data_IF_286369510966
#
_entry.id   IF_286369510966
#
_cell.length_a   1.000
_cell.length_b   1.000
_cell.length_c   1.000
_cell.angle_alpha   90.00
_cell.angle_beta   90.00
_cell.angle_gamma   90.00
#
_symmetry.space_group_name_H-M   'P 1'
#
loop_
_entity.id
_entity.type
_entity.pdbx_description
1 polymer ?
#
# COMPACT_ATOMS: atom_id res chain seq x y z
N UNK A 1 -18.15 -24.39 -20.82
CA UNK A 1 -19.66 -24.50 -19.44
C UNK A 1 -18.83 -23.67 -18.04
N UNK A 2 -19.62 -22.96 -17.56
CA UNK A 2 -18.71 -22.43 -16.18
C UNK A 2 -19.96 -22.74 -15.07
N UNK A 3 -19.74 -23.85 -14.90
CA UNK A 3 -20.78 -25.02 -14.07
C UNK A 3 -20.10 -24.86 -12.62
N UNK A 4 -18.60 -24.87 -12.31
CA UNK A 4 -18.22 -25.33 -11.49
C UNK A 4 -17.61 -24.27 -10.09
N UNK A 5 -17.85 -23.30 -10.53
CA UNK A 5 -17.52 -22.08 -9.57
C UNK A 5 -19.07 -21.94 -8.63
N UNK A 6 -18.87 -23.02 -7.34
CA UNK A 6 -19.39 -22.34 -6.34
C UNK A 6 -19.69 -23.45 -5.46
N UNK A 7 -18.18 -23.73 -4.52
CA UNK A 7 -17.95 -24.19 -3.19
C UNK A 7 -18.08 -23.39 -2.52
N UNK A 8 -19.36 -22.25 -1.95
CA UNK A 8 -19.48 -21.87 -0.72
C UNK A 8 -19.07 -22.37 0.19
N UNK A 9 -17.58 -21.98 1.01
CA UNK A 9 -17.43 -22.81 1.93
C UNK A 9 -17.95 -21.59 3.27
N UNK A 10 -18.77 -21.77 3.92
CA UNK A 10 -18.90 -21.41 5.38
C UNK A 10 -18.16 -20.85 6.35
N UNK A 11 -17.89 -19.71 6.62
CA UNK A 11 -17.09 -19.80 7.27
C UNK A 11 -17.59 -18.81 8.57
N UNK A 12 -17.04 -19.15 9.77
CA UNK A 12 -17.69 -17.86 10.79
C UNK A 12 -16.70 -16.64 10.71
N UNK A 13 -17.23 -15.45 11.82
CA UNK A 13 -16.59 -14.35 11.61
C UNK A 13 -15.36 -14.40 12.82
N UNK A 14 -15.19 -15.61 13.81
CA UNK A 14 -14.12 -15.92 14.55
C UNK A 14 -13.15 -16.69 13.68
N UNK A 15 -13.24 -17.40 12.79
CA UNK A 15 -12.84 -18.02 12.03
C UNK A 15 -10.98 -17.38 11.24
N UNK A 16 -9.56 -17.99 11.37
CA UNK A 16 -8.53 -17.48 11.17
C UNK A 16 -8.41 -17.00 9.89
N UNK A 17 -8.00 -16.08 9.63
CA UNK A 17 -7.90 -15.48 7.81
C UNK A 17 -6.18 -15.08 8.02
N UNK A 18 -5.64 -14.53 9.06
CA UNK A 18 -4.35 -14.17 8.31
C UNK A 18 -3.41 -14.86 9.71
N UNK A 19 -1.90 -15.34 9.37
CA UNK A 19 -1.51 -14.82 10.96
C UNK A 19 0.23 -14.47 10.56
N UNK A 20 0.05 -13.07 11.12
CA UNK A 20 1.60 -12.35 10.32
C UNK A 20 2.17 -13.04 11.70
N UNK A 21 3.79 -12.49 11.78
CA UNK A 21 4.78 -12.85 12.35
C UNK A 21 5.12 -11.48 13.14
N UNK A 22 5.71 -11.48 14.35
CA UNK A 22 6.43 -10.50 14.83
C UNK A 22 6.98 -10.75 15.39
N UNK A 23 8.44 -9.56 16.08
CA UNK A 23 9.37 -10.36 16.26
C UNK A 23 9.75 -10.72 17.95
N UNK A 24 8.40 -10.04 18.18
CA UNK A 24 8.48 -10.25 20.19
C UNK A 24 9.65 -9.86 21.25
N UNK A 25 9.35 -9.67 22.06
CA UNK A 25 10.45 -9.34 23.18
C UNK A 25 11.20 -10.67 23.61
N UNK A 26 10.90 -11.72 23.43
CA UNK A 26 11.55 -12.75 23.78
C UNK A 26 12.58 -13.72 22.83
N UNK A 27 13.15 -13.16 21.52
CA UNK A 27 13.73 -13.23 21.06
C UNK A 27 13.29 -14.21 19.62
N UNK A 28 12.31 -14.89 19.59
CA UNK A 28 11.53 -16.02 18.69
C UNK A 28 10.34 -15.12 18.27
N UNK A 29 10.49 -14.68 16.53
CA UNK A 29 8.77 -14.60 16.56
C UNK A 29 7.67 -15.32 16.61
N UNK A 30 6.57 -14.26 16.83
CA UNK A 30 5.44 -15.09 17.34
C UNK A 30 4.32 -14.80 16.55
N UNK A 31 3.55 -15.96 15.89
CA UNK A 31 2.48 -15.96 14.99
C UNK A 31 1.37 -14.71 15.95
N UNK A 32 1.12 -14.00 15.00
CA UNK A 32 -0.62 -13.12 15.72
C UNK A 32 -1.61 -13.23 14.80
N UNK A 33 -2.78 -14.38 15.78
CA UNK A 33 -3.81 -15.06 15.10
C UNK A 33 -4.62 -13.82 14.57
N UNK A 34 -5.10 -13.28 13.40
CA UNK A 34 -5.88 -12.13 13.02
C UNK A 34 -7.31 -13.37 12.84
N UNK A 35 -8.47 -13.14 12.93
CA UNK A 35 -9.55 -13.26 12.64
C UNK A 35 -10.33 -12.53 11.73
N UNK A 36 -11.56 -13.04 11.08
CA UNK A 36 -12.46 -11.91 9.86
C UNK A 36 -12.77 -10.60 10.95
N UNK A 37 -13.18 -10.93 12.10
CA UNK A 37 -14.28 -9.94 12.85
C UNK A 37 -12.45 -8.95 13.28
N UNK A 38 -11.68 -9.46 13.83
CA UNK A 38 -11.10 -8.36 14.01
C UNK A 38 -9.97 -7.76 13.01
N UNK A 39 -9.97 -8.56 12.02
CA UNK A 39 -9.28 -7.49 10.86
C UNK A 39 -9.87 -7.02 9.81
N UNK A 40 -11.20 -7.31 9.38
CA UNK A 40 -12.31 -6.41 9.13
C UNK A 40 -12.47 -4.86 10.17
N UNK A 41 -12.56 -5.06 11.07
CA UNK A 41 -12.71 -3.92 12.51
C UNK A 41 -10.91 -3.11 12.04
N UNK A 42 -10.24 -3.75 11.68
CA UNK A 42 -8.63 -3.59 11.70
C UNK A 42 -8.85 -2.01 10.30
N UNK A 43 -9.02 -3.38 9.37
CA UNK A 43 -9.24 -2.33 7.89
C UNK A 43 -10.31 -1.52 8.10
N UNK A 44 -11.17 -1.37 8.73
CA UNK A 44 -12.82 0.04 8.88
C UNK A 44 -11.70 1.00 9.80
N UNK A 45 -11.19 1.18 10.62
CA UNK A 45 -10.90 1.56 11.62
C UNK A 45 -9.76 2.14 10.59
N UNK A 46 -8.73 2.03 9.51
CA UNK A 46 -8.15 2.57 8.85
C UNK A 46 -8.54 3.29 8.06
N UNK A 47 -9.89 3.06 7.43
CA UNK A 47 -10.35 3.92 6.63
C UNK A 47 -10.67 5.71 7.24
N UNK A 48 -10.94 5.77 8.40
CA UNK A 48 -11.29 6.57 8.98
C UNK A 48 -10.19 8.27 8.72
N UNK A 49 -10.68 9.06 8.17
CA UNK A 49 -9.79 10.23 7.45
C UNK A 49 -8.33 10.57 8.35
N UNK A 50 -7.81 10.30 9.49
CA UNK A 50 -6.61 10.65 9.83
C UNK A 50 -5.78 9.30 9.72
N UNK A 51 -6.15 8.17 8.86
CA UNK A 51 -5.41 7.10 8.36
C UNK A 51 -5.55 6.54 7.21
N UNK A 52 -6.47 7.08 6.51
CA UNK A 52 -6.80 6.99 5.24
C UNK A 52 -5.51 7.45 4.13
N UNK A 53 -5.23 6.42 3.40
CA UNK A 53 -4.38 7.20 2.29
C UNK A 53 -4.76 8.26 1.47
N UNK A 54 -5.41 8.93 1.66
CA UNK A 54 -6.77 9.87 0.89
C UNK A 54 -6.83 9.38 -0.56
N UNK A 55 -7.24 8.32 -0.87
CA UNK A 55 -7.66 7.55 -2.04
C UNK A 55 -8.73 8.04 -2.66
N UNK A 56 -8.76 8.44 -4.00
CA UNK A 56 -9.87 8.06 -4.65
C UNK A 56 -11.12 7.10 -4.45
N UNK A 57 -12.41 6.93 -4.22
CA UNK A 57 -12.52 6.28 -4.15
C UNK A 57 -13.22 5.90 -6.09
N UNK A 58 -12.76 4.32 -6.33
CA UNK A 58 -12.87 4.09 -7.96
C UNK A 58 -14.34 4.36 -8.03
N UNK A 59 -15.48 5.42 -8.46
CA UNK A 59 -16.97 5.35 -8.61
C UNK A 59 -17.02 5.39 -10.49
N UNK A 60 -15.76 5.72 -10.76
CA UNK A 60 -15.69 5.92 -12.06
C UNK A 60 -15.09 5.28 -13.01
N UNK A 61 -14.52 6.07 -14.18
CA UNK A 61 -13.66 5.15 -15.46
C UNK A 61 -12.02 5.73 -14.89
N UNK A 62 -11.89 6.40 -13.75
CA UNK A 62 -10.87 6.79 -13.23
C UNK A 62 -10.46 5.90 -12.00
N UNK A 63 -9.29 5.47 -11.41
CA UNK A 63 -8.88 5.25 -9.91
C UNK A 63 -7.53 5.28 -9.92
N UNK A 64 -7.49 5.44 -8.66
CA UNK A 64 -5.50 6.08 -8.10
C UNK A 64 -4.43 4.60 -9.12
N UNK A 65 -3.56 4.60 -8.72
CA UNK A 65 -2.32 3.80 -9.07
C UNK A 65 -1.51 3.59 -8.15
N UNK A 66 -1.56 2.58 -7.58
CA UNK A 66 -0.37 2.47 -6.72
C UNK A 66 0.72 1.29 -6.60
N UNK A 67 2.04 1.18 -6.77
CA UNK A 67 3.08 0.34 -6.73
C UNK A 67 3.01 -0.21 -4.70
N UNK A 68 3.04 -1.30 -5.09
CA UNK A 68 3.33 -1.93 -3.65
C UNK A 68 4.92 -1.97 -3.71
N UNK A 69 5.17 -1.07 -2.54
CA UNK A 69 6.43 -1.07 -2.53
C UNK A 69 7.16 -1.48 -1.38
N UNK A 70 6.13 -2.10 -0.39
CA UNK A 70 6.57 -2.64 0.75
C UNK A 70 5.97 -4.14 0.83
N UNK A 71 7.02 -4.91 1.25
CA UNK A 71 6.68 -6.51 1.76
C UNK A 71 5.29 -6.83 1.79
N UNK A 72 4.16 -7.31 1.62
CA UNK A 72 2.88 -7.72 1.70
C UNK A 72 3.19 -8.87 2.88
N UNK A 73 4.37 -9.01 3.17
CA UNK A 73 4.14 -10.42 4.16
C UNK A 73 4.07 -9.50 5.76
N UNK A 74 4.87 -7.85 5.57
CA UNK A 74 4.84 -7.23 6.44
C UNK A 74 3.04 -6.78 7.14
N UNK A 75 2.56 -6.58 8.06
CA UNK A 75 1.49 -6.18 8.21
C UNK A 75 0.99 -4.81 7.41
N UNK A 76 1.95 -3.85 7.73
CA UNK A 76 1.81 -2.28 6.69
C UNK A 76 1.15 -2.51 5.54
N UNK A 77 2.07 -3.36 4.69
CA UNK A 77 2.40 -3.95 3.41
C UNK A 77 0.70 -4.44 3.10
N UNK A 78 0.53 -5.40 3.73
CA UNK A 78 -0.78 -6.11 4.19
C UNK A 78 -1.87 -4.94 3.83
N UNK A 79 -2.33 -4.62 4.83
CA UNK A 79 -3.51 -3.84 5.71
C UNK A 79 -3.59 -2.32 4.51
N UNK A 80 -2.15 -1.34 5.45
CA UNK A 80 -2.32 0.17 4.86
C UNK A 80 -1.91 -0.03 3.12
N UNK A 81 -0.78 -0.61 2.69
CA UNK A 81 -0.89 -0.54 1.11
C UNK A 81 -2.18 -1.28 0.33
N UNK A 82 -2.09 -2.75 0.62
CA UNK A 82 -2.65 -3.68 -0.11
C UNK A 82 -4.12 -3.57 0.06
N UNK A 83 -4.67 -3.47 1.03
CA UNK A 83 -5.95 -3.63 1.65
C UNK A 83 -6.70 -2.52 1.62
N UNK A 84 -6.25 -1.29 1.85
CA UNK A 84 -7.25 -0.20 1.90
C UNK A 84 -6.75 0.58 -0.20
N UNK A 85 -5.65 0.10 -0.77
CA UNK A 85 -6.18 -0.13 -1.75
C UNK A 85 -6.95 -1.06 -2.36
N UNK A 86 -6.80 -1.66 -2.23
CA UNK A 86 -8.05 -2.78 -2.59
C UNK A 86 -9.74 -2.08 -2.27
N UNK A 87 -9.92 -2.12 -0.89
CA UNK A 87 -11.17 -1.18 -0.74
C UNK A 87 -11.65 0.17 -1.34
N UNK A 88 -10.61 0.81 -1.45
CA UNK A 88 -10.71 1.87 -2.68
C UNK A 88 -11.16 1.67 -4.36
N UNK A 89 -10.85 0.35 -4.46
CA UNK A 89 -10.65 0.14 -6.30
C UNK A 89 -9.04 0.51 -6.93
N UNK A 90 -8.32 0.77 -6.30
CA UNK A 90 -6.95 1.43 -6.91
C UNK A 90 -6.26 0.13 -7.48
N UNK A 91 -5.87 0.61 -8.82
CA UNK A 91 -4.84 -0.09 -9.17
C UNK A 91 -3.62 -0.73 -8.98
N UNK A 92 -3.80 -1.40 -8.24
CA UNK A 92 -2.17 -2.00 -7.28
C UNK A 92 -1.28 -2.49 -8.28
N UNK A 93 -0.04 -2.13 -8.18
CA UNK A 93 1.23 -2.61 -9.22
C UNK A 93 2.24 -3.48 -8.34
N UNK A 94 2.50 -4.97 -8.61
CA UNK A 94 2.78 -5.39 -8.12
C UNK A 94 4.38 -6.05 -8.79
N UNK A 95 5.59 -5.99 -8.02
CA UNK A 95 6.97 -6.36 -8.45
C UNK A 95 7.61 -7.40 -7.45
N UNK A 96 8.63 -8.02 -8.67
CA UNK A 96 9.02 -9.30 -7.78
C UNK A 96 10.61 -8.58 -6.34
N UNK A 97 11.29 -7.22 -7.18
CA UNK A 97 12.17 -7.05 -5.87
C UNK A 97 11.95 -5.24 -6.45
N UNK A 98 12.09 -4.39 -5.47
CA UNK A 98 12.60 -3.44 -5.72
C UNK A 98 13.93 -2.87 -6.03
N UNK A 99 13.88 -1.94 -7.27
CA UNK A 99 15.43 -1.33 -7.72
C UNK A 99 14.98 0.66 -8.20
N UNK A 100 15.55 1.31 -8.03
CA UNK A 100 15.69 2.42 -8.40
C UNK A 100 15.24 2.86 -9.74
N UNK A 101 16.19 2.19 -10.15
CA UNK A 101 15.41 1.70 -11.86
C UNK A 101 14.38 1.59 -12.51
N UNK A 102 13.59 0.35 -11.33
CA UNK A 102 12.53 -0.11 -11.65
C UNK A 102 11.25 1.04 -11.35
N UNK A 103 11.25 1.71 -10.02
CA UNK A 103 10.72 2.42 -9.05
C UNK A 103 10.79 3.80 -10.40
N UNK A 104 11.78 4.32 -11.02
CA UNK A 104 11.28 5.35 -11.97
C UNK A 104 10.62 5.13 -13.33
N UNK A 105 10.72 3.82 -13.67
CA UNK A 105 10.16 3.05 -14.76
C UNK A 105 8.89 2.78 -14.37
N UNK A 106 7.88 2.12 -12.99
CA UNK A 106 6.68 2.26 -12.42
C UNK A 106 6.28 3.84 -12.63
N UNK A 107 6.59 4.69 -11.79
CA UNK A 107 6.14 6.32 -11.63
C UNK A 107 5.76 6.55 -13.14
N UNK A 108 6.97 6.59 -14.45
CA UNK A 108 6.53 6.63 -15.52
C UNK A 108 5.30 6.10 -16.18
N UNK A 109 5.75 4.43 -16.47
CA UNK A 109 5.16 3.80 -17.58
C UNK A 109 3.27 3.84 -16.90
N UNK A 110 3.25 3.37 -15.67
CA UNK A 110 2.20 3.57 -14.39
C UNK A 110 1.19 4.60 -14.47
N UNK A 111 1.39 5.81 -14.42
CA UNK A 111 1.15 7.31 -14.33
C UNK A 111 0.75 7.03 -12.44
N UNK A 112 1.95 6.35 -11.96
CA UNK A 112 1.45 5.96 -10.11
C UNK A 112 0.71 7.75 -10.02
N UNK A 113 -0.20 7.47 -9.39
CA UNK A 113 -1.05 8.42 -8.47
C UNK A 113 -0.89 8.57 -6.75
N UNK A 114 -0.25 7.82 -5.55
CA UNK A 114 -0.16 7.68 -5.12
C UNK A 114 1.09 6.61 -4.76
N UNK A 115 1.97 7.13 -3.65
CA UNK A 115 2.89 6.46 -3.23
C UNK A 115 3.50 6.64 -1.67
N UNK A 116 3.51 5.36 -1.51
CA UNK A 116 3.15 5.02 0.10
C UNK A 116 5.23 4.47 0.18
N UNK A 117 5.81 5.14 0.68
CA UNK A 117 7.48 4.61 1.07
C UNK A 117 8.02 4.96 2.51
N UNK A 118 8.35 3.50 2.90
CA UNK A 118 9.39 3.96 4.13
C UNK A 118 10.18 4.58 4.37
N UNK A 119 10.31 5.49 5.78
CA UNK A 119 11.71 6.40 5.73
C UNK A 119 12.92 5.96 5.04
N UNK A 120 13.30 4.26 5.58
CA UNK A 120 14.58 4.09 5.05
C UNK A 120 14.85 4.07 3.48
N UNK A 121 13.86 4.43 2.64
CA UNK A 121 14.23 3.79 0.93
C UNK A 121 14.19 5.64 0.69
N UNK A 122 13.26 6.26 1.28
CA UNK A 122 13.40 7.86 1.06
C UNK A 122 14.86 8.32 1.71
N UNK A 123 15.82 7.80 2.15
CA UNK A 123 16.83 8.07 2.94
C UNK A 123 17.91 7.41 1.80
N UNK A 124 17.39 6.91 1.00
CA UNK A 124 18.27 5.95 -0.21
C UNK A 124 19.51 7.16 -1.32
N UNK A 125 20.40 7.38 -0.51
CA UNK A 125 21.30 8.42 -1.49
C UNK A 125 21.50 7.91 -2.60
N UNK A 126 20.64 8.22 -3.85
CA UNK A 126 20.86 7.79 -5.45
C UNK A 126 22.49 8.42 -5.68
N UNK A 127 23.39 7.50 -5.52
CA UNK A 127 24.83 8.25 -5.92
C UNK A 127 25.02 8.68 -7.51
N UNK A 128 23.88 8.25 -8.27
CA UNK A 128 24.20 8.51 -9.50
C UNK A 128 23.35 10.04 -10.01
N UNK A 129 22.30 10.54 -8.66
CA UNK A 129 21.79 11.88 -8.97
C UNK A 129 22.51 13.24 -8.67
N UNK A 130 22.79 13.64 -10.28
CA UNK A 130 23.09 15.20 -10.10
C UNK A 130 21.95 15.59 -10.25
N UNK A 131 21.70 17.05 -9.06
CA UNK A 131 20.68 17.74 -9.17
C UNK A 131 20.71 18.33 -10.86
N UNK A 132 19.73 18.43 -11.43
CA UNK A 132 19.62 19.80 -12.56
C UNK A 132 18.90 20.57 -11.98
N UNK A 133 19.72 21.52 -12.19
CA UNK A 133 19.87 23.02 -11.83
C UNK A 133 18.14 23.23 -12.33
N UNK A 134 17.13 23.40 -11.27
CA UNK A 134 16.01 23.75 -10.90
C UNK A 134 15.86 25.05 -12.31
N UNK A 135 15.59 25.15 -13.49
CA UNK A 135 15.38 25.89 -14.64
C UNK A 135 13.55 26.00 -14.68
N UNK A 136 12.85 26.83 -14.08
CA UNK A 136 11.62 26.85 -15.04
C UNK A 136 10.76 25.75 -14.96
N UNK A 137 10.11 25.27 -14.12
CA UNK A 137 9.03 24.83 -13.70
C UNK A 137 8.18 25.69 -12.62
N UNK A 138 7.41 27.10 -12.90
CA UNK A 138 6.21 27.28 -12.50
C UNK A 138 5.33 26.04 -12.38
N UNK A 139 5.32 25.70 -10.94
CA UNK A 139 4.32 25.04 -9.85
C UNK A 139 3.21 25.86 -9.39
N UNK A 140 1.88 25.49 -9.80
CA UNK A 140 0.82 26.50 -9.82
C UNK A 140 0.81 26.28 -8.23
N UNK A 141 0.57 27.62 -6.89
CA UNK A 141 0.35 27.44 -5.53
C UNK A 141 -0.05 26.77 -5.24
N UNK A 142 -1.17 25.96 -5.47
CA UNK A 142 -2.53 25.31 -4.74
C UNK A 142 -1.92 23.57 -4.13
N UNK A 143 -0.40 23.48 -4.47
CA UNK A 143 -0.49 22.33 -3.50
C UNK A 143 -0.11 22.63 -1.78
N UNK A 144 -0.49 22.11 -1.25
CA UNK A 144 -1.32 22.49 0.50
C UNK A 144 0.28 21.97 1.19
N UNK A 145 0.65 22.49 2.03
CA UNK A 145 2.08 21.79 2.95
C UNK A 145 1.51 20.57 3.82
N UNK A 146 2.27 19.65 4.02
CA UNK A 146 2.21 18.97 5.35
C UNK A 146 3.08 18.10 5.06
N UNK A 147 4.34 18.17 5.20
CA UNK A 147 5.55 18.03 6.30
C UNK A 147 5.03 16.62 7.42
N UNK A 148 5.45 15.43 6.58
CA UNK A 148 6.36 15.05 7.56
C UNK A 148 6.34 14.83 9.36
N UNK A 149 5.43 13.63 9.86
CA UNK A 149 6.08 13.14 10.97
C UNK A 149 5.67 12.10 11.45
#
# INVERSE_FOLDING_TARGET
SPSNFQRVIQRDVNDTVVIPFSSGTGGHPKGVELTHRNFVSNLHQMCVHEFDLLLSEADGPEQDVMPIIMPMYHISGLTVIMLQGLLKGCKLVTFPKLTSALLVNLLHNFHTTVLCIAPPIGNSKNQNYTPRKQKDCNFSPNVTKQQLY
#
